data_IF_380690081941
#
_entry.id   IF_380690081941
#
_cell.length_a   1.000
_cell.length_b   1.000
_cell.length_c   1.000
_cell.angle_alpha   90.00
_cell.angle_beta   90.00
_cell.angle_gamma   90.00
#
_symmetry.space_group_name_H-M   'P 1'
#
loop_
_entity.id
_entity.type
_entity.pdbx_description
1 polymer ?
#
# COMPACT_ATOMS: atom_id res chain seq x y z
N UNK A 1 21.49 -14.44 -13.62
CA UNK A 1 20.82 -13.66 -14.07
C UNK A 1 20.64 -12.69 -13.30
N UNK A 2 21.78 -11.39 -13.10
CA UNK A 2 22.08 -10.39 -12.18
C UNK A 2 20.56 -9.29 -12.25
N UNK A 3 20.00 -9.40 -11.53
CA UNK A 3 19.00 -8.11 -11.36
C UNK A 3 17.60 -8.26 -10.26
N UNK A 4 16.59 -7.87 -10.55
CA UNK A 4 15.85 -7.60 -9.66
C UNK A 4 14.25 -9.14 -10.53
N UNK A 5 14.05 -9.56 -9.28
CA UNK A 5 13.14 -10.47 -9.50
C UNK A 5 11.59 -10.09 -8.47
N UNK A 6 10.65 -10.13 -9.07
CA UNK A 6 9.38 -9.43 -8.58
C UNK A 6 8.11 -10.46 -8.73
N UNK A 7 7.98 -10.90 -6.95
CA UNK A 7 6.82 -11.87 -6.68
C UNK A 7 5.63 -11.42 -6.63
N UNK A 8 4.77 -12.21 -7.04
CA UNK A 8 2.99 -11.48 -6.81
C UNK A 8 2.48 -11.98 -5.63
N UNK A 9 2.36 -11.88 -4.71
CA UNK A 9 2.15 -13.15 -3.52
C UNK A 9 0.34 -12.40 -3.54
N UNK A 10 -0.90 -13.44 -3.58
CA UNK A 10 -1.76 -13.30 -3.34
C UNK A 10 -2.23 -13.68 -2.27
N UNK A 11 -3.18 -13.39 -1.14
CA UNK A 11 -3.81 -13.77 -0.12
C UNK A 11 -4.92 -14.77 -0.38
N UNK A 12 -4.87 -15.97 0.11
CA UNK A 12 -6.16 -16.87 -0.28
C UNK A 12 -7.73 -16.36 0.27
N UNK A 13 -7.47 -16.04 1.24
CA UNK A 13 -8.28 -15.89 2.25
C UNK A 13 -9.56 -15.04 2.09
N UNK A 14 -8.94 -14.25 1.34
CA UNK A 14 -9.10 -12.48 0.72
C UNK A 14 -9.57 -11.71 2.33
N UNK A 15 -9.71 -10.44 2.09
CA UNK A 15 -10.04 -9.39 3.08
C UNK A 15 -11.38 -9.52 3.47
N UNK A 16 -12.14 -10.58 2.52
CA UNK A 16 -13.40 -11.06 2.70
C UNK A 16 -14.23 -11.57 4.44
N UNK A 17 -13.30 -12.48 4.78
CA UNK A 17 -13.64 -12.73 6.28
C UNK A 17 -13.08 -11.95 7.33
N UNK A 18 -12.93 -10.56 7.64
CA UNK A 18 -11.97 -10.00 8.52
C UNK A 18 -11.95 -10.72 10.32
N UNK A 19 -12.65 -11.76 10.85
CA UNK A 19 -12.94 -12.90 11.66
C UNK A 19 -11.54 -13.76 11.55
N UNK A 20 -11.59 -14.30 10.06
CA UNK A 20 -10.52 -15.17 9.85
C UNK A 20 -8.87 -14.37 9.98
N UNK A 21 -9.23 -13.30 9.88
CA UNK A 21 -7.63 -12.42 9.93
C UNK A 21 -7.69 -11.75 11.34
N UNK A 22 -6.63 -12.49 12.06
CA UNK A 22 -6.59 -12.09 13.54
C UNK A 22 -5.77 -10.56 13.31
N UNK A 23 -5.63 -10.22 12.39
CA UNK A 23 -4.75 -8.88 12.33
C UNK A 23 -3.39 -9.40 11.08
N UNK A 24 -3.29 -10.92 10.87
CA UNK A 24 -2.45 -11.73 9.77
C UNK A 24 -3.01 -12.13 8.56
N UNK A 25 -2.39 -12.00 7.80
CA UNK A 25 -2.51 -13.02 6.54
C UNK A 25 -1.62 -13.91 6.72
N UNK A 26 -2.40 -15.46 6.71
CA UNK A 26 -1.91 -16.51 7.43
C UNK A 26 -0.97 -17.09 5.96
N UNK A 27 -2.09 -16.97 4.80
CA UNK A 27 -1.97 -18.18 3.79
C UNK A 27 -1.63 -16.89 2.39
N UNK A 28 -0.53 -16.98 2.26
CA UNK A 28 0.03 -16.54 0.87
C UNK A 28 0.24 -17.46 -0.33
N UNK A 29 -0.32 -17.01 -1.72
CA UNK A 29 0.18 -17.73 -2.52
C UNK A 29 1.10 -17.41 -3.85
N UNK A 30 2.20 -17.50 -4.03
CA UNK A 30 3.27 -16.77 -5.48
C UNK A 30 2.04 -16.67 -6.96
N UNK A 31 1.73 -16.04 -7.14
CA UNK A 31 1.02 -16.26 -8.34
C UNK A 31 1.47 -15.78 -9.75
N UNK A 32 2.26 -14.71 -9.60
CA UNK A 32 2.93 -14.82 -10.92
C UNK A 32 4.81 -13.55 -10.28
N UNK A 33 5.61 -13.81 -11.54
CA UNK A 33 7.03 -13.53 -11.34
C UNK A 33 7.23 -12.89 -12.43
N UNK A 34 8.06 -11.87 -12.56
CA UNK A 34 8.26 -10.69 -13.13
C UNK A 34 9.77 -9.96 -12.94
N UNK A 35 10.58 -10.26 -14.06
CA UNK A 35 12.01 -10.02 -13.70
C UNK A 35 12.03 -8.70 -15.08
N UNK A 36 13.19 -7.76 -14.02
CA UNK A 36 13.84 -6.20 -14.10
C UNK A 36 12.67 -5.56 -14.46
N UNK A 37 12.79 -5.00 -16.06
CA UNK A 37 12.27 -3.98 -16.41
C UNK A 37 10.74 -4.18 -16.85
N UNK A 38 9.86 -5.45 -16.11
CA UNK A 38 8.89 -5.34 -16.03
C UNK A 38 8.32 -5.35 -14.43
N UNK A 39 8.78 -5.02 -13.55
CA UNK A 39 8.78 -4.74 -12.37
C UNK A 39 7.45 -4.24 -12.33
N UNK A 40 6.70 -3.13 -12.91
CA UNK A 40 4.97 -2.70 -12.78
C UNK A 40 4.29 -3.23 -13.03
N UNK A 41 4.39 -4.16 -14.35
CA UNK A 41 3.29 -5.25 -14.31
C UNK A 41 3.46 -6.42 -13.03
N UNK A 42 4.26 -6.36 -12.22
CA UNK A 42 3.90 -7.45 -10.85
C UNK A 42 2.50 -6.44 -10.42
N UNK A 43 2.45 -5.20 -10.12
CA UNK A 43 2.11 -4.56 -9.57
C UNK A 43 0.39 -4.35 -9.92
N UNK A 44 0.53 -4.03 -11.62
CA UNK A 44 -1.03 -4.45 -12.14
C UNK A 44 -1.39 -6.02 -12.12
N UNK A 45 -0.50 -7.00 -11.95
CA UNK A 45 -1.34 -8.28 -11.63
C UNK A 45 -1.38 -8.20 -9.81
N UNK A 46 -1.35 -7.53 -9.22
CA UNK A 46 -1.47 -7.41 -8.18
C UNK A 46 -2.81 -7.12 -7.59
N UNK A 47 -3.41 -6.20 -8.48
CA UNK A 47 -4.43 -4.95 -8.47
C UNK A 47 -5.96 -5.65 -8.60
N UNK A 48 -6.10 -7.15 -9.31
CA UNK A 48 -7.27 -7.74 -9.24
C UNK A 48 -7.23 -8.51 -8.20
N UNK A 49 -6.58 -8.66 -7.45
CA UNK A 49 -6.83 -9.54 -6.18
C UNK A 49 -7.28 -8.83 -4.75
N UNK A 50 -8.12 -9.52 -4.01
CA UNK A 50 -8.62 -8.67 -2.75
C UNK A 50 -7.68 -8.18 -1.62
N UNK A 51 -6.30 -9.07 -1.90
CA UNK A 51 -5.19 -8.82 -1.19
C UNK A 51 -4.16 -9.57 -1.59
N UNK A 52 -3.02 -8.53 -2.29
CA UNK A 52 -1.63 -9.03 -2.77
C UNK A 52 -0.87 -8.07 -2.58
N UNK A 53 0.62 -8.40 -2.33
CA UNK A 53 1.98 -8.19 -2.25
C UNK A 53 2.58 -7.95 -3.53
N UNK A 54 3.51 -7.42 -3.80
CA UNK A 54 4.62 -7.42 -4.49
C UNK A 54 6.11 -7.31 -3.73
N UNK A 55 6.87 -8.42 -3.78
CA UNK A 55 8.28 -8.73 -3.00
C UNK A 55 8.94 -8.21 -4.49
N UNK A 56 10.22 -7.70 -4.06
CA UNK A 56 11.44 -7.96 -4.61
C UNK A 56 12.40 -8.00 -4.71
N UNK A 57 13.34 -9.34 -4.89
CA UNK A 57 14.12 -9.95 -4.20
C UNK A 57 15.15 -10.00 -5.05
N UNK A 58 16.58 -9.66 -4.58
CA UNK A 58 17.76 -9.52 -5.27
C UNK A 58 18.15 -10.83 -5.91
N UNK A 59 18.39 -11.11 -6.95
CA UNK A 59 19.30 -12.31 -7.65
C UNK A 59 20.52 -11.97 -7.91
N UNK A 60 21.66 -12.46 -7.75
CA UNK A 60 22.80 -12.68 -8.02
C UNK A 60 23.50 -10.63 -7.81
N UNK A 61 22.76 -10.06 -6.88
CA UNK A 61 22.92 -8.41 -6.37
C UNK A 61 23.83 -8.79 -5.27
N UNK A 62 24.68 -7.73 -4.72
CA UNK A 62 25.53 -7.87 -3.44
C UNK A 62 24.34 -8.15 -2.43
N UNK A 63 25.33 -8.95 -1.37
CA UNK A 63 24.52 -9.54 -0.51
C UNK A 63 23.84 -8.65 0.53
N UNK A 64 24.25 -7.29 0.34
CA UNK A 64 23.65 -6.46 1.41
C UNK A 64 22.47 -6.11 1.29
N UNK A 65 21.75 -6.64 -0.18
CA UNK A 65 20.17 -6.28 -0.23
C UNK A 65 19.33 -7.70 0.26
N UNK A 66 18.33 -7.24 0.80
CA UNK A 66 17.52 -8.26 0.90
C UNK A 66 16.14 -8.26 0.07
N UNK A 67 14.84 -9.15 0.28
CA UNK A 67 13.95 -9.10 -0.32
C UNK A 67 12.98 -8.20 0.78
N UNK A 68 12.52 -7.47 0.09
CA UNK A 68 11.52 -6.23 0.58
C UNK A 68 10.08 -6.24 -0.19
N UNK A 69 9.13 -5.46 0.62
CA UNK A 69 7.91 -5.44 0.12
C UNK A 69 7.73 -4.12 -0.63
N UNK A 70 7.53 -3.96 -2.33
CA UNK A 70 7.70 -2.67 -3.16
C UNK A 70 6.60 -2.77 -3.33
N UNK A 71 5.47 -3.23 -2.66
CA UNK A 71 4.37 -2.73 -3.53
C UNK A 71 3.21 -3.50 -2.62
N UNK A 72 1.92 -3.40 -2.02
CA UNK A 72 0.88 -3.79 -1.54
C UNK A 72 -0.66 -3.59 -1.82
N UNK A 73 -1.61 -4.25 -2.23
CA UNK A 73 -3.10 -4.20 -3.03
C UNK A 73 -4.08 -4.50 -2.01
N UNK A 74 -4.91 -3.75 -1.34
CA UNK A 74 -5.60 -4.63 -0.76
C UNK A 74 -7.03 -3.75 -1.40
N UNK A 75 -8.04 -4.43 -1.33
CA UNK A 75 -9.60 -4.31 -2.22
C UNK A 75 -10.10 -3.25 -1.17
N UNK A 76 -10.36 -2.06 -1.50
CA UNK A 76 -11.37 -1.02 -0.67
C UNK A 76 -9.90 -0.37 0.04
N UNK A 77 -8.47 -0.76 -0.13
CA UNK A 77 -7.35 -0.09 0.30
C UNK A 77 -7.04 -0.53 1.83
N UNK A 78 -5.76 -0.10 2.47
CA UNK A 78 -5.16 -0.84 3.40
C UNK A 78 -5.63 0.97 4.72
N UNK A 79 -5.72 0.61 6.03
CA UNK A 79 -6.05 1.22 7.15
C UNK A 79 -4.94 2.20 7.30
N UNK A 80 -5.22 3.55 6.99
CA UNK A 80 -3.83 4.96 6.91
C UNK A 80 -3.57 4.55 8.29
N UNK A 81 -2.46 4.65 8.58
CA UNK A 81 -1.66 5.24 9.53
C UNK A 81 -2.48 5.77 10.75
N UNK A 82 -2.82 7.50 10.64
CA UNK A 82 -3.26 8.54 10.78
C UNK A 82 -4.62 8.03 11.41
N UNK A 83 -5.63 7.58 10.53
CA UNK A 83 -6.70 7.14 10.56
C UNK A 83 -7.29 6.21 11.60
N UNK A 84 -5.92 5.33 11.59
CA UNK A 84 -6.39 3.85 12.58
C UNK A 84 -6.19 4.61 13.78
N UNK A 85 -4.53 5.36 13.98
CA UNK A 85 -4.00 6.12 15.36
C UNK A 85 -5.58 6.56 16.12
N UNK A 86 -6.15 7.29 15.12
CA UNK A 86 -6.60 8.32 15.86
C UNK A 86 -8.15 7.75 16.44
N UNK A 87 -8.63 6.37 15.28
CA UNK A 87 -9.92 6.05 15.58
C UNK A 87 -9.09 4.94 16.71
N UNK A 88 -8.67 4.30 17.01
CA UNK A 88 -7.93 3.90 18.42
C UNK A 88 -8.00 4.46 19.31
N UNK A 89 -7.16 5.51 19.41
CA UNK A 89 -7.14 6.51 20.34
C UNK A 89 -8.55 7.38 21.31
N UNK A 90 -9.67 7.45 19.45
CA UNK A 90 -10.91 8.21 20.26
C UNK A 90 -11.98 6.76 20.22
N UNK A 91 -11.95 5.62 19.99
CA UNK A 91 -12.79 4.86 20.33
C UNK A 91 -11.97 3.85 21.19
N UNK A 92 -12.79 3.66 22.38
CA UNK A 92 -12.31 3.04 23.12
C UNK A 92 -13.28 1.53 23.78
N UNK A 93 -14.50 1.85 23.35
CA UNK A 93 -15.58 0.96 23.36
C UNK A 93 -16.16 0.41 22.08
N UNK A 94 -15.67 -0.83 22.06
CA UNK A 94 -15.80 -1.91 20.83
C UNK A 94 -17.24 -2.63 21.21
N UNK A 95 -18.27 -2.28 20.85
CA UNK A 95 -19.49 -2.55 20.87
C UNK A 95 -19.32 -3.50 19.51
N UNK A 96 -19.31 -4.60 19.67
CA UNK A 96 -19.37 -5.44 17.96
C UNK A 96 -21.23 -5.33 17.75
N UNK A 97 -21.30 -5.24 16.54
CA UNK A 97 -22.73 -5.31 16.05
C UNK A 97 -22.84 -6.49 14.95
N UNK A 98 -23.30 -7.47 15.51
CA UNK A 98 -23.69 -8.58 14.80
C UNK A 98 -24.77 -7.78 13.49
N UNK A 99 -24.52 -8.27 12.02
CA UNK A 99 -23.68 -9.39 11.54
C UNK A 99 -22.20 -8.94 10.72
N UNK A 100 -21.55 -7.46 11.71
CA UNK A 100 -20.89 -7.67 10.72
C UNK A 100 -19.35 -7.51 11.87
N UNK A 101 -19.40 -8.35 12.66
CA UNK A 101 -18.34 -8.64 13.43
C UNK A 101 -17.25 -7.58 14.06
N UNK A 102 -17.76 -5.97 13.77
CA UNK A 102 -17.14 -5.18 14.17
C UNK A 102 -17.81 -4.02 14.72
N UNK A 103 -17.33 -3.06 15.06
CA UNK A 103 -18.71 -1.90 15.92
C UNK A 103 -18.57 -0.98 14.84
N UNK A 104 -19.76 -0.40 14.54
CA UNK A 104 -20.07 0.38 13.56
C UNK A 104 -19.12 1.73 13.39
N UNK A 105 -18.25 2.31 14.58
CA UNK A 105 -17.42 3.02 14.11
C UNK A 105 -15.73 2.50 13.67
N UNK A 106 -15.65 1.62 13.91
CA UNK A 106 -14.54 0.54 13.31
C UNK A 106 -15.22 0.25 11.90
N UNK A 107 -16.34 -0.07 11.19
CA UNK A 107 -16.51 -0.37 9.54
C UNK A 107 -16.69 0.81 9.24
N UNK A 108 -16.97 2.46 9.25
CA UNK A 108 -16.59 3.68 9.01
C UNK A 108 -15.42 3.85 8.87
N UNK A 109 -14.47 3.91 9.53
CA UNK A 109 -12.72 3.90 9.74
C UNK A 109 -12.54 3.50 8.95
N UNK A 110 -13.03 1.81 8.69
CA UNK A 110 -12.48 1.17 7.06
C UNK A 110 -12.93 1.77 5.62
N UNK A 111 -14.23 2.04 6.12
CA UNK A 111 -14.34 2.75 4.81
C UNK A 111 -13.97 4.27 4.40
N UNK A 112 -12.72 4.79 4.77
CA UNK A 112 -11.65 5.77 4.66
C UNK A 112 -10.47 5.32 4.64
N UNK A 113 -10.43 3.77 3.92
CA UNK A 113 -9.02 3.58 2.86
C UNK A 113 -9.17 3.94 2.02
N UNK A 114 -7.31 3.66 1.89
CA UNK A 114 -7.04 4.50 0.04
C UNK A 114 -5.67 3.48 -0.06
N UNK A 115 -5.07 4.38 -2.00
CA UNK A 115 -4.68 3.81 -2.10
C UNK A 115 -2.88 3.91 -1.15
N UNK A 116 -2.10 2.76 -1.33
CA UNK A 116 -0.63 3.01 -1.06
C UNK A 116 -0.39 3.85 -1.76
N UNK A 117 0.55 5.20 -1.23
CA UNK A 117 1.14 6.49 -1.64
C UNK A 117 2.70 6.34 -0.84
N UNK A 118 3.34 7.04 -1.75
CA UNK A 118 4.56 7.85 -1.72
C UNK A 118 4.76 8.35 -0.61
N UNK A 119 5.40 8.07 0.55
CA UNK A 119 5.59 9.52 1.52
C UNK A 119 7.36 9.41 1.65
N UNK A 120 8.00 10.79 2.34
CA UNK A 120 8.71 10.82 2.50
C UNK A 120 10.09 9.70 3.25
N UNK A 121 8.91 9.00 4.03
CA UNK A 121 9.12 8.66 5.01
C UNK A 121 9.14 6.32 4.59
N UNK A 122 8.82 6.52 3.58
CA UNK A 122 8.08 5.38 2.96
C UNK A 122 7.08 4.77 2.32
N UNK A 123 6.59 3.71 1.75
CA UNK A 123 4.99 3.98 1.26
C UNK A 123 4.19 3.73 2.56
N UNK A 124 2.70 4.23 2.71
CA UNK A 124 1.87 4.47 3.03
C UNK A 124 0.42 4.58 2.97
N UNK A 125 -0.43 3.59 3.31
CA UNK A 125 -1.83 3.88 2.49
C UNK A 125 -2.37 4.95 3.39
N UNK A 126 -3.37 5.74 1.82
CA UNK A 126 -3.49 7.18 2.27
C UNK A 126 -4.79 7.47 1.46
N UNK A 127 -6.17 7.34 2.58
CA UNK A 127 -7.19 7.76 2.18
C UNK A 127 -6.94 9.15 1.61
N UNK A 128 -8.22 9.62 0.93
CA UNK A 128 -7.95 11.24 -0.02
C UNK A 128 -8.34 12.24 0.63
N UNK A 129 -8.86 12.10 1.85
CA UNK A 129 -8.80 13.06 3.18
C UNK A 129 -6.81 13.34 3.67
N UNK A 130 -6.31 11.93 4.04
CA UNK A 130 -5.02 12.12 4.62
C UNK A 130 -4.10 12.57 3.20
N UNK A 131 -4.44 11.96 2.09
CA UNK A 131 -3.57 12.36 1.02
C UNK A 131 -3.60 13.84 0.76
N UNK A 132 -4.84 13.74 0.65
CA UNK A 132 -5.07 15.81 0.46
C UNK A 132 -4.67 16.52 1.67
N UNK A 133 -4.45 16.01 3.18
CA UNK A 133 -4.12 16.68 3.95
C UNK A 133 -2.70 16.41 3.58
N UNK A 134 -1.93 15.83 3.52
CA UNK A 134 -0.28 15.68 3.27
C UNK A 134 0.15 16.70 2.28
N UNK A 135 -0.53 16.54 1.05
CA UNK A 135 -0.59 17.50 0.18
C UNK A 135 -0.47 18.79 0.57
N UNK A 136 -1.18 19.04 1.14
CA UNK A 136 -1.03 20.69 1.36
C UNK A 136 -0.24 21.04 2.71
N UNK A 137 -0.13 20.09 3.62
CA UNK A 137 1.00 20.23 4.65
C UNK A 137 2.61 20.01 3.84
N UNK A 138 2.71 18.97 2.64
CA UNK A 138 4.28 19.47 2.11
C UNK A 138 4.49 20.75 0.95
N UNK A 139 3.24 20.83 0.48
CA UNK A 139 3.42 22.11 -0.03
C UNK A 139 3.36 23.31 0.53
N UNK A 140 3.04 23.23 1.38
CA UNK A 140 3.76 24.75 2.39
C UNK A 140 4.90 24.56 3.26
N UNK A 141 5.14 22.88 3.51
CA UNK A 141 6.52 23.31 3.94
C UNK A 141 7.41 23.43 2.75
N UNK A 142 7.29 22.79 1.90
CA UNK A 142 7.87 23.10 0.57
C UNK A 142 8.60 24.48 0.17
N UNK A 143 6.89 25.32 0.10
CA UNK A 143 7.17 26.76 0.08
C UNK A 143 7.87 27.28 1.11
N UNK A 144 7.40 27.46 2.42
CA UNK A 144 8.33 28.02 3.53
C UNK A 144 9.74 27.75 3.54
N UNK A 145 10.26 26.61 2.91
CA UNK A 145 11.97 26.11 3.13
C UNK A 145 12.60 26.50 1.47
N UNK A 146 11.98 27.33 0.54
CA UNK A 146 12.16 27.46 -0.98
C UNK A 146 12.81 26.53 -1.58
N UNK A 147 12.01 25.27 -1.12
CA UNK A 147 11.72 23.83 -2.07
C UNK A 147 10.34 24.06 -3.10
N UNK A 148 11.14 23.48 -3.99
CA UNK A 148 10.04 22.93 -4.75
C UNK A 148 9.04 21.47 -4.68
N UNK A 149 7.87 21.77 -4.48
CA UNK A 149 6.95 20.22 -3.67
C UNK A 149 7.24 18.78 -4.57
N UNK A 150 8.24 17.94 -4.46
CA UNK A 150 7.79 16.72 -5.09
C UNK A 150 6.10 16.34 -5.01
N UNK A 151 5.41 16.33 -6.96
CA UNK A 151 4.27 15.96 -6.30
C UNK A 151 4.17 14.24 -6.43
N UNK A 152 5.34 13.95 -6.41
CA UNK A 152 4.88 12.21 -6.36
C UNK A 152 5.12 11.54 -5.33
N UNK A 153 5.77 12.73 -4.11
CA UNK A 153 4.72 11.92 -2.68
C UNK A 153 3.41 12.16 -2.75
N UNK A 154 2.48 11.19 -2.06
CA UNK A 154 1.03 11.60 -1.61
C UNK A 154 0.39 11.04 -2.83
N UNK A 155 1.19 10.57 -4.29
CA UNK A 155 0.40 9.81 -5.28
C UNK A 155 0.65 8.35 -5.04
N UNK A 156 -0.53 7.56 -5.50
CA UNK A 156 -1.10 6.17 -5.85
C UNK A 156 0.29 5.87 -6.15
N UNK A 157 1.46 4.77 -5.71
CA UNK A 157 2.30 4.37 -6.04
C UNK A 157 2.27 3.38 -7.48
N UNK A 158 1.35 2.80 -8.01
CA UNK A 158 0.65 2.37 -8.95
C UNK A 158 0.72 3.48 -9.96
N UNK A 159 0.37 4.42 -9.90
CA UNK A 159 0.31 5.49 -11.12
C UNK A 159 1.97 6.24 -11.13
N UNK A 160 2.74 6.52 -10.17
CA UNK A 160 3.96 6.70 -10.69
C UNK A 160 4.98 5.75 -10.91
N UNK A 161 4.09 3.96 -10.92
CA UNK A 161 4.93 3.48 -11.14
C UNK A 161 4.63 3.57 -12.89
N UNK A 162 3.92 3.56 -13.36
CA UNK A 162 3.30 3.60 -14.74
C UNK A 162 4.08 4.39 -15.79
N UNK A 163 3.80 5.83 -14.83
CA UNK A 163 4.88 6.79 -15.36
C UNK A 163 6.32 6.63 -15.47
N UNK A 164 6.74 6.34 -14.31
CA UNK A 164 8.34 5.74 -14.74
C UNK A 164 8.79 4.28 -15.34
N UNK A 165 7.89 3.87 -15.83
CA UNK A 165 7.46 2.57 -16.89
C UNK A 165 7.58 3.41 -18.40
N UNK A 166 6.56 4.50 -18.78
CA UNK A 166 6.40 5.13 -20.00
C UNK A 166 7.60 6.19 -20.22
N UNK A 167 8.45 6.37 -19.24
CA UNK A 167 9.36 7.28 -19.17
C UNK A 167 10.96 6.73 -19.90
N UNK A 168 11.00 5.31 -19.33
CA UNK A 168 11.95 3.93 -19.79
C UNK A 168 11.54 3.73 -21.10
N UNK A 169 10.69 3.78 -22.10
CA UNK A 169 10.19 2.99 -22.94
C UNK A 169 10.41 4.57 -24.61
N UNK A 170 11.55 5.45 -24.36
CA UNK A 170 11.49 6.87 -24.78
C UNK A 170 13.51 6.54 -25.36
#
# INVERSE_FOLDING_TARGET
MTGWRYEVWVCKDGWTDPAAHDGTCGLWSCTAIHWNGRWFKAFEDAVPHPHAVVEAIPVDIDPGWKRHTVFEHIQGGGLCKRCWDRHINSHKEHVISEPMGWCVPCVDAQKRRGPLARTPNGEEFMCEDCRSAFRRSHERSAYVTGRDPDSRLYRPVLDVAREDAGEGER
#
